data_IF_415538962602
#
_entry.id   IF_415538962602
#
_cell.length_a   1.000
_cell.length_b   1.000
_cell.length_c   1.000
_cell.angle_alpha   90.00
_cell.angle_beta   90.00
_cell.angle_gamma   90.00
#
_symmetry.space_group_name_H-M   'P 1'
#
loop_
_entity.id
_entity.type
_entity.pdbx_description
1 polymer ?
#
# COMPACT_ATOMS: atom_id res chain seq x y z
N UNK A 1 -20.24 -5.40 19.41
CA UNK A 1 -19.42 -5.11 18.67
C UNK A 1 -19.75 -4.79 16.95
N UNK A 2 -19.17 -3.74 16.42
CA UNK A 2 -19.17 -3.60 15.09
C UNK A 2 -17.60 -3.04 14.28
N UNK A 3 -17.94 -3.88 12.98
CA UNK A 3 -16.56 -3.96 12.71
C UNK A 3 -17.66 -3.38 11.23
N UNK A 4 -16.69 -1.98 11.01
CA UNK A 4 -16.39 -1.19 9.50
C UNK A 4 -15.15 -1.12 9.01
N UNK A 5 -15.77 -1.58 7.29
CA UNK A 5 -14.92 -1.86 6.45
C UNK A 5 -14.43 -0.33 5.87
N UNK A 6 -13.09 -0.12 5.54
CA UNK A 6 -13.03 0.82 5.26
C UNK A 6 -11.76 0.89 3.72
N UNK A 7 -12.15 1.65 2.85
CA UNK A 7 -11.14 1.38 1.75
C UNK A 7 -10.13 2.73 1.57
N UNK A 8 -8.85 2.14 1.44
CA UNK A 8 -7.51 3.22 1.78
C UNK A 8 -7.02 3.53 0.50
N UNK A 9 -7.21 4.94 -0.06
CA UNK A 9 -6.38 4.99 -1.29
C UNK A 9 -4.80 5.80 -0.88
N UNK A 10 -4.05 5.65 -0.97
CA UNK A 10 -2.53 6.37 -0.90
C UNK A 10 -1.86 6.33 -1.94
N UNK A 11 -0.69 7.50 -2.12
CA UNK A 11 0.42 7.64 -3.28
C UNK A 11 1.62 7.22 -2.21
N UNK A 12 2.40 6.60 -2.98
CA UNK A 12 4.07 6.42 -2.77
C UNK A 12 4.19 5.91 -1.18
N UNK A 13 3.12 5.09 -0.62
CA UNK A 13 3.14 4.25 0.72
C UNK A 13 3.00 2.91 0.57
N UNK A 14 4.05 2.42 1.27
CA UNK A 14 4.24 1.12 1.56
C UNK A 14 3.44 0.75 2.60
N UNK A 15 3.14 -0.74 2.27
CA UNK A 15 2.55 -1.19 3.16
C UNK A 15 2.72 -1.22 4.65
N UNK A 16 4.06 -1.40 4.84
CA UNK A 16 4.44 -1.29 6.50
C UNK A 16 4.36 -0.01 6.94
N UNK A 17 4.33 1.03 6.03
CA UNK A 17 3.70 2.75 6.69
C UNK A 17 2.91 2.86 6.86
N UNK A 18 1.74 2.34 6.09
CA UNK A 18 0.34 1.71 6.08
C UNK A 18 -0.08 1.59 7.18
N UNK A 19 0.27 0.71 7.95
CA UNK A 19 0.71 -0.21 9.12
C UNK A 19 1.02 0.28 9.88
N UNK A 20 2.06 0.98 10.52
CA UNK A 20 2.44 1.90 11.26
C UNK A 20 1.93 2.90 11.66
N UNK A 21 1.30 3.85 10.67
CA UNK A 21 0.31 5.21 10.64
C UNK A 21 -0.95 4.70 11.59
N UNK A 22 -1.34 3.74 11.06
CA UNK A 22 -2.40 2.88 11.40
C UNK A 22 -2.69 2.32 13.08
N UNK A 23 -1.62 1.94 13.19
CA UNK A 23 -0.82 1.62 14.80
C UNK A 23 -0.79 2.64 15.64
N UNK A 24 0.10 3.55 15.16
CA UNK A 24 0.34 4.86 15.71
C UNK A 24 -1.17 5.89 16.14
N UNK A 25 -1.62 5.71 15.41
CA UNK A 25 -2.93 6.90 15.72
C UNK A 25 -4.43 5.42 16.14
N UNK A 26 -3.93 4.55 16.96
CA UNK A 26 -4.62 3.92 17.65
C UNK A 26 -5.41 2.38 17.37
N UNK A 27 -5.54 2.86 16.41
CA UNK A 27 -6.51 2.08 15.10
C UNK A 27 -6.01 0.23 14.78
N UNK A 28 -6.72 -0.03 15.68
CA UNK A 28 -6.48 -1.83 15.41
C UNK A 28 -7.16 -2.40 13.78
N UNK A 29 -6.24 -2.52 13.17
CA UNK A 29 -6.28 -3.49 12.19
C UNK A 29 -5.93 -4.93 12.11
N UNK A 30 -7.32 -4.84 11.88
CA UNK A 30 -7.82 -6.74 12.12
C UNK A 30 -7.19 -7.26 10.31
N UNK A 31 -7.23 -6.96 9.03
CA UNK A 31 -6.97 -7.25 7.96
C UNK A 31 -6.30 -6.11 7.07
N UNK A 32 -5.67 -6.12 6.19
CA UNK A 32 -5.36 -5.32 4.79
C UNK A 32 -5.04 -6.31 3.66
N UNK A 33 -5.86 -5.86 3.17
CA UNK A 33 -6.45 -6.54 1.81
C UNK A 33 -5.62 -5.46 0.43
N UNK A 34 -4.79 -5.61 0.13
CA UNK A 34 -3.80 -4.75 -1.28
C UNK A 34 -5.51 -4.88 -2.49
N UNK A 35 -6.14 -4.08 -2.96
CA UNK A 35 -7.28 -4.67 -3.96
C UNK A 35 -6.72 -3.89 -5.55
N UNK A 36 -6.31 -3.07 -5.27
CA UNK A 36 -5.34 -2.87 -6.78
C UNK A 36 -4.10 -1.85 -6.70
N UNK A 37 -3.10 -2.40 -7.29
CA UNK A 37 -1.64 -1.72 -7.51
C UNK A 37 -1.23 -1.41 -9.03
N UNK A 38 -1.39 -0.18 -9.14
CA UNK A 38 -0.67 0.57 -10.21
C UNK A 38 0.88 0.81 -10.07
N UNK A 39 1.37 0.29 -11.16
CA UNK A 39 2.82 0.60 -11.25
C UNK A 39 2.95 1.92 -12.51
N UNK A 40 2.91 2.84 -11.90
CA UNK A 40 3.25 4.28 -12.62
C UNK A 40 4.67 4.16 -13.27
N UNK A 41 4.65 3.18 -14.66
CA UNK A 41 6.09 3.21 -15.09
C UNK A 41 6.83 5.01 -14.80
N UNK A 42 7.65 5.28 -14.58
CA UNK A 42 8.43 6.34 -15.12
C UNK A 42 9.48 5.76 -15.80
N UNK A 43 9.13 6.60 -17.19
CA UNK A 43 10.18 6.64 -18.10
C UNK A 43 11.78 6.79 -17.99
N UNK A 44 12.69 6.12 -17.23
CA UNK A 44 13.96 6.07 -17.70
C UNK A 44 14.20 4.20 -16.24
N UNK A 45 14.98 3.36 -16.74
CA UNK A 45 15.55 2.96 -18.20
C UNK A 45 15.73 1.75 -18.78
N UNK A 46 15.72 2.04 -20.24
CA UNK A 46 16.34 1.14 -21.19
C UNK A 46 17.65 0.63 -20.30
N UNK A 47 17.73 -0.80 -21.12
CA UNK A 47 19.10 -1.52 -20.88
C UNK A 47 19.00 -2.35 -20.02
N UNK A 48 19.84 -3.75 -20.10
CA UNK A 48 19.92 -4.45 -20.73
C UNK A 48 19.68 -5.92 -20.71
N UNK A 49 19.82 -6.54 -21.70
CA UNK A 49 19.15 -8.13 -21.76
C UNK A 49 20.22 -9.13 -21.14
N UNK A 50 19.79 -10.29 -21.50
CA UNK A 50 21.17 -11.11 -21.76
C UNK A 50 20.93 -12.50 -20.76
N UNK A 51 20.90 -13.15 -20.00
CA UNK A 51 21.16 -14.63 -20.67
C UNK A 51 19.94 -15.10 -19.24
#
# INVERSE_FOLDING_TARGET
MTNSNFILKVTDAKLIDIQKALKTAGINVRSIIEIFKEEIKTEKSSEEKTQ
#
